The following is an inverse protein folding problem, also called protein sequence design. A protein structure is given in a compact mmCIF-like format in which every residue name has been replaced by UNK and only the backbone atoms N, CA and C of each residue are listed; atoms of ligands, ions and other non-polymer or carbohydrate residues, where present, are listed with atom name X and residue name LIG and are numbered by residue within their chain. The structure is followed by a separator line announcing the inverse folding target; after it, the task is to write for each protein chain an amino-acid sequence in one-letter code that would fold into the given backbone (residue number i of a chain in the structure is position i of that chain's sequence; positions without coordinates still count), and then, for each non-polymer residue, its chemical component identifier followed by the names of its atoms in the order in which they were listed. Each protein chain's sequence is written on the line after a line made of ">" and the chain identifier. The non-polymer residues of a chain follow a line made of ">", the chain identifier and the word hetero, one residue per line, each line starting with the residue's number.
data_IF_567555441372
#
_entry.id   IF_567555441372
#
_cell.length_a   1.000
_cell.length_b   1.000
_cell.length_c   1.000
_cell.angle_alpha   90.00
_cell.angle_beta   90.00
_cell.angle_gamma   90.00
#
_symmetry.space_group_name_H-M   'P 1'
#
loop_
_entity.id
_entity.type
_entity.pdbx_description
1 polymer ?
#
# COMPACT_ATOMS: atom_id res chain seq x y z
N UNK A 1 32.98 12.18 -28.67
CA UNK A 1 33.24 13.57 -28.55
C UNK A 1 32.50 14.78 -28.69
N UNK A 2 31.69 15.62 -27.88
CA UNK A 2 32.01 16.25 -27.04
C UNK A 2 31.43 16.21 -25.39
N UNK A 3 32.18 16.19 -24.43
CA UNK A 3 31.17 16.58 -22.91
C UNK A 3 31.28 17.96 -22.51
N UNK A 4 30.66 18.50 -22.11
CA UNK A 4 30.64 19.86 -21.41
C UNK A 4 29.76 19.36 -20.11
N UNK A 5 29.54 19.74 -19.11
CA UNK A 5 28.70 19.31 -17.62
C UNK A 5 27.89 20.22 -16.93
N UNK A 6 27.16 20.10 -16.11
CA UNK A 6 25.94 20.02 -14.95
C UNK A 6 26.47 21.95 -14.58
N UNK A 7 25.28 22.02 -13.57
CA UNK A 7 25.78 21.72 -11.86
C UNK A 7 25.36 21.13 -11.30
N UNK A 8 25.68 20.10 -10.38
CA UNK A 8 25.04 19.82 -9.20
C UNK A 8 24.51 20.47 -7.96
N UNK A 9 23.42 20.65 -7.65
CA UNK A 9 23.35 21.39 -6.14
C UNK A 9 23.55 20.79 -5.15
N UNK A 10 24.41 20.75 -4.56
CA UNK A 10 25.05 20.68 -2.88
C UNK A 10 23.78 21.08 -1.89
N UNK A 11 23.04 20.68 -1.40
CA UNK A 11 22.55 21.50 -0.25
C UNK A 11 23.26 20.76 1.30
N UNK A 12 24.54 21.71 1.45
CA UNK A 12 25.18 21.02 2.51
C UNK A 12 24.45 21.56 3.82
N UNK A 13 23.83 20.81 4.59
CA UNK A 13 23.27 21.15 6.16
C UNK A 13 24.52 21.15 6.87
N UNK A 14 24.64 22.09 7.34
CA UNK A 14 26.52 21.81 8.81
C UNK A 14 24.80 21.93 9.92
N UNK A 15 25.42 20.21 10.71
CA UNK A 15 24.96 20.39 12.16
C UNK A 15 25.35 20.37 13.35
N UNK A 16 25.31 21.90 13.59
CA UNK A 16 26.77 22.04 14.88
C UNK A 16 26.44 21.72 15.73
N UNK A 17 27.13 20.44 16.64
CA UNK A 17 27.07 20.16 17.82
C UNK A 17 27.10 20.89 19.11
N UNK A 18 26.07 20.99 20.15
CA UNK A 18 25.98 21.56 21.12
C UNK A 18 26.64 20.87 21.92
N UNK A 19 27.79 21.73 22.83
CA UNK A 19 28.98 21.19 23.75
C UNK A 19 28.26 21.73 25.11
N UNK A 20 28.04 20.93 25.80
CA UNK A 20 27.72 21.21 27.16
C UNK A 20 29.15 20.78 28.12
N UNK A 21 30.04 21.62 28.02
CA UNK A 21 30.90 21.21 29.10
C UNK A 21 30.93 21.00 30.45
N UNK A 22 31.36 19.96 30.92
CA UNK A 22 31.33 20.25 32.74
C UNK A 22 32.46 21.32 33.22
N UNK A 23 31.72 21.48 34.61
CA UNK A 23 32.21 22.15 35.40
C UNK A 23 31.49 21.56 36.96
N UNK A 24 32.42 21.22 38.11
CA UNK A 24 33.56 21.11 38.57
C UNK A 24 33.62 20.56 39.92
N UNK A 25 34.93 19.77 39.92
CA UNK A 25 35.62 19.50 41.42
C UNK A 25 34.35 19.49 42.73
N UNK A 26 34.89 18.45 43.45
CA UNK A 26 35.92 18.72 44.75
C UNK A 26 35.83 17.03 44.89
N UNK A 27 37.32 16.91 45.46
CA UNK A 27 37.94 15.80 46.22
C UNK A 27 37.40 15.29 47.50
N UNK A 28 37.37 13.94 47.56
CA UNK A 28 38.23 13.30 48.69
C UNK A 28 37.82 11.81 48.84
N UNK A 29 39.10 11.53 49.52
CA UNK A 29 39.19 10.23 50.04
C UNK A 29 39.18 9.03 49.83
N UNK A 30 40.21 8.15 50.12
CA UNK A 30 40.28 6.88 49.95
C UNK A 30 39.12 6.16 51.16
N UNK A 31 38.96 5.01 50.74
CA UNK A 31 38.78 3.50 51.55
C UNK A 31 38.57 2.46 50.69
N UNK A 32 39.62 1.41 50.94
CA UNK A 32 39.73 0.00 50.15
C UNK A 32 38.70 -0.63 50.79
N UNK A 33 37.66 -0.83 50.42
CA UNK A 33 37.35 -2.00 50.50
C UNK A 33 36.77 -3.51 48.83
N UNK A 34 37.92 -4.62 49.49
CA UNK A 34 37.53 -5.59 48.43
C UNK A 34 36.14 -5.96 49.11
N UNK A 35 35.24 -6.34 47.56
CA UNK A 35 34.45 -7.11 47.47
C UNK A 35 34.29 -8.30 46.96
N UNK A 36 34.50 -9.34 47.47
CA UNK A 36 34.29 -10.96 46.17
C UNK A 36 33.85 -10.83 44.84
N UNK A 37 34.26 -11.33 44.33
CA UNK A 37 33.68 -11.87 42.97
C UNK A 37 32.68 -13.21 43.73
N UNK A 38 31.72 -13.24 43.15
CA UNK A 38 30.47 -14.69 43.26
C UNK A 38 30.14 -14.93 42.16
N UNK A 39 30.88 -15.48 41.34
CA UNK A 39 29.73 -16.13 40.02
C UNK A 39 28.80 -16.84 39.62
N UNK A 40 27.60 -15.96 39.69
CA UNK A 40 26.25 -16.80 39.78
C UNK A 40 25.83 -16.98 38.65
N UNK A 41 25.83 -18.67 38.71
CA UNK A 41 25.36 -18.67 37.51
C UNK A 41 24.25 -18.79 37.10
N UNK A 42 23.59 -19.01 35.69
CA UNK A 42 22.35 -19.19 35.57
C UNK A 42 21.21 -18.81 35.75
N UNK A 43 20.58 -18.17 35.09
CA UNK A 43 18.77 -18.07 34.83
C UNK A 43 18.44 -17.79 33.79
N UNK A 44 17.29 -18.35 33.26
CA UNK A 44 16.33 -18.98 31.65
C UNK A 44 15.80 -18.15 31.21
N UNK A 45 16.52 -18.04 29.90
CA UNK A 45 15.62 -17.25 28.97
C UNK A 45 14.20 -16.88 29.41
N UNK A 46 13.70 -15.29 29.73
CA UNK A 46 12.25 -15.49 29.86
C UNK A 46 11.98 -15.35 29.20
N UNK A 47 10.93 -15.88 27.99
CA UNK A 47 9.96 -15.86 27.11
C UNK A 47 8.86 -14.71 27.56
N UNK A 48 8.65 -13.33 27.03
CA UNK A 48 8.21 -12.27 27.08
C UNK A 48 6.80 -12.79 26.15
N UNK A 49 6.30 -13.64 26.88
CA UNK A 49 4.91 -13.64 25.96
C UNK A 49 4.03 -12.62 26.01
N UNK A 50 4.18 -11.97 24.85
CA UNK A 50 2.98 -10.49 25.21
C UNK A 50 2.21 -11.08 24.09
N UNK A 51 1.22 -11.03 25.46
CA UNK A 51 -0.48 -11.52 24.62
C UNK A 51 -0.44 -10.84 23.49
N UNK A 52 -0.83 -10.77 22.50
CA UNK A 52 -1.23 -10.04 21.32
C UNK A 52 -2.70 -10.32 21.12
N UNK A 53 -3.03 -8.20 21.25
CA UNK A 53 -4.63 -7.91 21.88
C UNK A 53 -5.52 -8.43 20.95
N UNK A 54 -6.35 -8.96 20.68
CA UNK A 54 -7.11 -9.73 19.65
C UNK A 54 -7.70 -8.84 18.98
N UNK A 55 -7.73 -9.05 17.45
CA UNK A 55 -7.99 -7.97 16.19
C UNK A 55 -8.97 -7.36 16.77
N UNK A 56 -8.96 -5.97 16.88
CA UNK A 56 -10.60 -5.30 16.48
C UNK A 56 -11.34 -5.23 15.25
N UNK A 57 -12.27 -5.76 15.45
CA UNK A 57 -13.22 -5.85 14.12
C UNK A 57 -14.37 -4.70 14.02
N UNK A 58 -14.53 -4.06 13.39
CA UNK A 58 -15.38 -2.86 13.08
C UNK A 58 -16.55 -3.47 12.63
N UNK A 59 -17.80 -3.39 13.16
CA UNK A 59 -18.93 -3.62 12.63
C UNK A 59 -19.32 -2.60 11.42
N UNK A 60 -20.21 -2.76 10.02
CA UNK A 60 -20.50 -1.84 9.48
C UNK A 60 -20.04 -1.07 8.77
N UNK A 61 -18.32 -1.23 8.89
CA UNK A 61 -17.39 -0.55 8.23
C UNK A 61 -17.98 -0.23 6.97
N UNK A 62 -18.14 1.31 6.31
CA UNK A 62 -18.52 1.88 5.14
C UNK A 62 -17.18 2.19 4.78
N UNK A 63 -16.58 2.38 3.34
CA UNK A 63 -15.46 3.31 2.47
C UNK A 63 -15.43 4.60 3.08
N UNK A 64 -16.57 5.44 3.52
CA UNK A 64 -16.65 7.09 3.83
C UNK A 64 -15.59 6.88 5.20
N UNK A 65 -15.74 6.29 6.19
CA UNK A 65 -15.39 6.12 7.55
C UNK A 65 -13.73 6.30 7.42
N UNK A 66 -12.82 5.91 6.43
CA UNK A 66 -11.34 5.88 6.77
C UNK A 66 -10.99 6.65 5.16
N UNK A 67 -11.92 6.66 4.13
CA UNK A 67 -11.84 7.20 3.06
C UNK A 67 -10.59 8.62 3.23
N UNK A 68 -9.53 9.15 2.34
CA UNK A 68 -8.76 10.18 3.10
C UNK A 68 -10.04 11.61 2.22
N UNK A 69 -10.26 12.90 2.41
CA UNK A 69 -11.12 13.92 2.60
C UNK A 69 -10.62 13.95 0.94
N UNK A 70 -9.36 14.24 0.65
CA UNK A 70 -9.28 14.75 -0.99
C UNK A 70 -9.27 13.37 -1.61
N UNK A 71 -9.58 12.70 -1.79
CA UNK A 71 -10.00 11.46 -2.27
C UNK A 71 -11.49 11.03 -2.30
N UNK A 72 -12.20 11.40 -0.86
CA UNK A 72 -13.80 11.70 -1.22
C UNK A 72 -14.13 12.89 -2.25
N UNK A 73 -13.92 14.32 -2.17
CA UNK A 73 -13.70 15.32 -2.72
C UNK A 73 -13.46 15.29 -4.45
N UNK A 74 -12.18 14.73 -4.64
CA UNK A 74 -11.71 14.69 -6.15
C UNK A 74 -12.63 13.46 -6.61
N UNK A 75 -12.93 12.03 -6.21
CA UNK A 75 -13.99 11.16 -6.24
C UNK A 75 -15.56 11.77 -7.05
N UNK A 76 -15.92 12.95 -6.25
CA UNK A 76 -17.24 13.45 -6.19
C UNK A 76 -16.66 14.45 -7.49
N UNK A 77 -15.80 15.02 -7.72
CA UNK A 77 -16.01 15.80 -8.50
C UNK A 77 -15.49 15.31 -10.11
N UNK A 78 -14.55 14.07 -10.51
CA UNK A 78 -14.44 13.01 -11.41
C UNK A 78 -16.03 12.78 -11.73
N UNK A 79 -16.49 12.05 -10.76
CA UNK A 79 -17.95 11.86 -11.04
C UNK A 79 -18.89 12.96 -10.88
N UNK A 80 -18.77 13.82 -11.40
CA UNK A 80 -19.61 15.47 -11.69
C UNK A 80 -19.41 15.62 -13.44
N UNK A 81 -18.86 15.10 -13.88
CA UNK A 81 -18.20 15.35 -14.82
C UNK A 81 -18.68 14.70 -16.26
N UNK A 82 -20.03 15.01 -16.80
CA UNK A 82 -20.89 14.15 -17.58
C UNK A 82 -20.49 13.91 -19.07
N UNK A 83 -20.40 12.35 -18.50
CA UNK A 83 -20.32 11.05 -19.81
C UNK A 83 -18.47 10.84 -19.65
N UNK A 84 -17.92 11.04 -18.47
CA UNK A 84 -16.86 10.22 -17.78
C UNK A 84 -16.81 9.09 -17.64
N UNK A 85 -17.75 8.51 -16.77
CA UNK A 85 -18.10 7.19 -16.45
C UNK A 85 -18.39 6.24 -17.89
N UNK A 86 -19.27 6.92 -19.02
CA UNK A 86 -19.44 6.03 -19.92
C UNK A 86 -18.00 6.13 -20.94
N UNK A 87 -17.15 7.20 -20.94
CA UNK A 87 -16.22 6.89 -21.64
C UNK A 87 -15.03 5.96 -21.06
N UNK A 88 -15.09 6.24 -19.40
CA UNK A 88 -14.46 4.78 -18.71
C UNK A 88 -14.81 3.37 -19.16
N UNK A 89 -16.32 3.23 -19.20
CA UNK A 89 -16.72 1.96 -19.59
C UNK A 89 -16.76 1.75 -21.03
N UNK A 90 -16.26 2.84 -21.43
CA UNK A 90 -16.20 2.43 -23.08
C UNK A 90 -14.76 1.97 -23.41
N UNK A 91 -13.55 2.66 -22.70
CA UNK A 91 -12.03 2.25 -23.00
C UNK A 91 -11.89 0.99 -22.04
N UNK A 92 -12.54 0.79 -21.35
CA UNK A 92 -12.11 -0.34 -20.71
C UNK A 92 -13.02 -1.52 -21.29
N UNK A 93 -13.57 -1.43 -22.48
CA UNK A 93 -15.14 -1.98 -22.80
C UNK A 93 -14.50 -4.06 -23.19
N UNK A 94 -15.50 -4.47 -22.21
CA UNK A 94 -16.03 -5.82 -22.19
C UNK A 94 -14.60 -6.57 -22.50
N UNK A 95 -14.36 -6.86 -23.91
CA UNK A 95 -13.06 -7.17 -24.18
C UNK A 95 -11.70 -6.84 -23.57
N UNK A 96 -11.65 -5.80 -23.28
CA UNK A 96 -10.14 -5.26 -22.81
C UNK A 96 -9.96 -6.21 -21.51
N UNK A 97 -11.34 -6.12 -20.45
CA UNK A 97 -11.85 -7.21 -19.44
C UNK A 97 -11.69 -8.58 -19.54
N UNK A 98 -12.07 -8.92 -20.51
CA UNK A 98 -12.39 -10.07 -20.83
C UNK A 98 -10.84 -10.82 -21.11
N UNK A 99 -9.66 -9.98 -21.61
CA UNK A 99 -8.17 -10.36 -22.31
C UNK A 99 -7.76 -10.46 -20.69
N UNK A 100 -7.76 -9.28 -20.06
CA UNK A 100 -6.89 -9.60 -18.34
C UNK A 100 -7.44 -10.56 -18.28
N UNK A 101 -8.86 -10.55 -17.36
CA UNK A 101 -9.09 -11.72 -17.23
C UNK A 101 -8.86 -13.14 -17.31
N UNK A 102 -9.00 -13.19 -18.75
CA UNK A 102 -8.49 -14.66 -19.43
C UNK A 102 -6.59 -14.96 -19.30
N UNK A 103 -5.85 -12.98 -19.62
CA UNK A 103 -4.66 -13.57 -18.74
C UNK A 103 -4.27 -14.03 -17.50
N UNK A 104 -5.02 -13.46 -16.28
CA UNK A 104 -4.96 -14.12 -15.51
C UNK A 104 -5.10 -15.25 -14.88
N UNK A 105 -6.38 -15.53 -15.21
CA UNK A 105 -6.62 -16.80 -15.11
C UNK A 105 -5.76 -17.95 -15.47
N UNK A 106 -5.18 -17.89 -16.67
CA UNK A 106 -4.14 -18.02 -17.65
C UNK A 106 -2.69 -18.22 -17.14
N UNK A 107 -2.65 -17.54 -16.50
CA UNK A 107 -1.13 -17.74 -16.08
C UNK A 107 -1.16 -17.33 -14.82
N UNK A 108 -1.75 -17.79 -13.92
CA UNK A 108 -1.97 -17.49 -12.43
C UNK A 108 -2.60 -18.34 -11.61
N UNK A 109 -2.33 -18.79 -10.23
CA UNK A 109 -2.49 -19.96 -8.95
C UNK A 109 -3.89 -19.29 -8.46
N UNK A 110 -5.28 -19.47 -8.52
CA UNK A 110 -6.18 -19.48 -7.82
C UNK A 110 -5.62 -20.04 -6.25
N UNK A 111 -5.97 -19.09 -5.60
CA UNK A 111 -6.06 -19.26 -4.03
C UNK A 111 -7.27 -19.86 -3.26
N UNK A 112 -7.40 -21.14 -2.77
CA UNK A 112 -8.50 -21.22 -1.71
C UNK A 112 -8.23 -21.99 -0.66
N UNK A 113 -9.31 -22.57 0.40
CA UNK A 113 -9.05 -23.32 1.83
C UNK A 113 -8.17 -24.16 1.26
N UNK A 114 -8.25 -25.08 0.24
CA UNK A 114 -7.28 -26.13 -0.33
C UNK A 114 -6.03 -25.83 -1.17
N UNK A 115 -5.49 -25.01 -1.08
CA UNK A 115 -4.89 -24.23 -2.30
C UNK A 115 -4.28 -23.22 -1.76
N UNK A 116 -3.10 -23.26 -1.28
CA UNK A 116 -2.43 -21.78 -0.50
C UNK A 116 -3.05 -21.41 0.93
N UNK A 117 -3.48 -22.35 1.68
CA UNK A 117 -4.32 -21.88 2.90
C UNK A 117 -4.11 -20.71 3.54
N UNK A 118 -2.91 -20.57 3.83
CA UNK A 118 -2.41 -19.42 4.85
C UNK A 118 -2.81 -18.11 4.22
N UNK A 119 -2.26 -18.02 3.06
CA UNK A 119 -2.60 -16.73 2.42
C UNK A 119 -4.14 -17.08 1.74
N UNK A 120 -4.97 -17.81 1.28
CA UNK A 120 -6.79 -17.33 1.61
C UNK A 120 -6.89 -16.56 2.82
N UNK A 121 -6.54 -17.65 4.16
CA UNK A 121 -6.98 -16.91 5.21
C UNK A 121 -5.99 -15.55 5.76
N UNK A 122 -5.28 -15.32 5.03
CA UNK A 122 -5.38 -13.56 4.86
C UNK A 122 -5.98 -12.74 4.75
N UNK A 123 -6.70 -13.06 3.82
CA UNK A 123 -7.11 -12.58 2.68
C UNK A 123 -8.57 -12.50 3.49
N UNK A 124 -9.09 -13.86 3.64
CA UNK A 124 -10.59 -13.84 4.50
C UNK A 124 -10.21 -12.69 5.70
N UNK A 125 -9.59 -12.82 6.02
CA UNK A 125 -9.49 -12.15 7.40
C UNK A 125 -9.55 -10.54 7.27
N UNK A 126 -8.77 -9.80 6.19
CA UNK A 126 -8.75 -8.47 5.80
C UNK A 126 -10.18 -8.07 5.35
N UNK A 127 -10.34 -9.04 4.42
CA UNK A 127 -12.23 -8.85 3.95
C UNK A 127 -13.22 -8.93 4.77
N UNK A 128 -13.33 -9.56 5.84
CA UNK A 128 -13.82 -9.04 7.20
C UNK A 128 -13.47 -8.18 7.65
N UNK A 129 -12.19 -7.59 7.98
CA UNK A 129 -12.61 -6.52 8.94
C UNK A 129 -12.73 -5.48 8.14
N UNK A 130 -12.49 -4.97 6.83
CA UNK A 130 -12.83 -4.20 5.85
C UNK A 130 -14.02 -4.40 5.56
N UNK A 131 -15.21 -5.03 6.18
CA UNK A 131 -16.52 -5.40 5.69
C UNK A 131 -17.18 -5.05 4.20
N UNK A 132 -16.41 -6.38 3.40
CA UNK A 132 -16.37 -6.59 2.19
C UNK A 132 -16.43 -8.09 1.53
N UNK A 133 -17.21 -8.50 0.72
CA UNK A 133 -17.47 -9.80 -0.01
C UNK A 133 -15.82 -10.26 -0.33
N UNK A 134 -14.87 -11.02 0.05
CA UNK A 134 -13.63 -11.43 -1.05
C UNK A 134 -13.63 -12.02 -1.83
N UNK A 135 -12.89 -10.63 -2.53
CA UNK A 135 -13.08 -11.60 -3.92
C UNK A 135 -11.78 -12.59 -4.65
N UNK A 136 -11.81 -12.88 -5.43
CA UNK A 136 -10.56 -13.98 -5.83
C UNK A 136 -9.12 -13.64 -5.78
N UNK A 137 -8.66 -14.49 -5.37
CA UNK A 137 -7.45 -14.52 -4.94
C UNK A 137 -6.00 -15.38 -6.12
N UNK A 138 -5.78 -14.47 -6.62
CA UNK A 138 -5.14 -15.11 -7.74
C UNK A 138 -3.00 -15.24 -7.46
N UNK A 139 -2.22 -16.15 -7.55
CA UNK A 139 -0.80 -15.94 -7.31
C UNK A 139 0.08 -16.28 -8.87
N UNK A 140 0.58 -15.22 -9.14
CA UNK A 140 1.41 -15.05 -10.12
C UNK A 140 2.94 -15.36 -10.28
N UNK A 141 3.45 -16.04 -11.00
CA UNK A 141 4.69 -16.05 -10.74
C UNK A 141 5.55 -15.14 -11.82
N UNK A 142 6.20 -14.71 -10.44
CA UNK A 142 7.23 -13.20 -11.07
C UNK A 142 8.20 -12.94 -10.38
N UNK A 143 9.62 -12.69 -10.67
CA UNK A 143 10.65 -12.44 -9.97
C UNK A 143 10.53 -10.70 -9.29
N UNK A 144 9.11 -9.69 -9.93
CA UNK A 144 9.06 -8.26 -9.66
C UNK A 144 8.31 -8.03 -8.29
N UNK A 145 8.46 -7.80 -7.50
CA UNK A 145 7.46 -7.49 -6.39
C UNK A 145 6.13 -6.67 -6.76
N UNK A 146 4.90 -7.23 -6.80
CA UNK A 146 3.58 -6.67 -7.39
C UNK A 146 2.26 -7.33 -6.32
N UNK A 147 1.53 -6.40 -6.28
CA UNK A 147 0.27 -7.12 -6.17
C UNK A 147 -0.80 -5.56 -7.20
N UNK A 148 -2.13 -6.32 -7.36
CA UNK A 148 -2.84 -5.52 -8.16
C UNK A 148 -4.32 -5.97 -7.96
N UNK A 149 -5.24 -5.11 -7.55
CA UNK A 149 -6.61 -5.49 -8.13
C UNK A 149 -7.30 -5.04 -9.22
N UNK A 150 -8.32 -6.24 -9.68
CA UNK A 150 -9.07 -5.87 -10.52
C UNK A 150 -10.69 -5.86 -10.16
N UNK A 151 -11.52 -5.02 -10.94
CA UNK A 151 -12.36 -4.91 -10.93
C UNK A 151 -13.31 -4.86 -11.98
N UNK A 152 -14.11 -5.79 -12.39
CA UNK A 152 -14.59 -6.03 -14.22
C UNK A 152 -16.30 -5.50 -13.71
N UNK A 153 -16.83 -4.89 -14.63
CA UNK A 153 -18.25 -5.27 -14.62
C UNK A 153 -19.11 -6.32 -14.91
N UNK A 154 -19.86 -6.87 -13.92
CA UNK A 154 -20.65 -7.74 -14.08
C UNK A 154 -20.08 -9.22 -13.72
N UNK A 155 -18.63 -8.97 -12.98
CA UNK A 155 -18.33 -10.51 -12.73
C UNK A 155 -17.49 -10.23 -11.30
N UNK A 156 -16.95 -11.22 -10.75
CA UNK A 156 -16.31 -11.11 -9.03
C UNK A 156 -15.14 -10.40 -9.14
N UNK A 157 -14.84 -9.43 -8.60
CA UNK A 157 -13.63 -9.03 -8.21
C UNK A 157 -12.30 -9.96 -8.27
N UNK A 158 -11.35 -10.08 -8.34
CA UNK A 158 -10.22 -10.67 -7.88
C UNK A 158 -8.49 -9.18 -7.92
N UNK A 159 -7.58 -9.97 -6.82
CA UNK A 159 -6.49 -9.62 -6.50
C UNK A 159 -5.50 -10.27 -6.85
N UNK A 160 -4.54 -10.08 -7.51
CA UNK A 160 -3.59 -10.73 -7.79
C UNK A 160 -1.85 -10.08 -7.05
N UNK A 161 -1.63 -11.88 -6.58
CA UNK A 161 -0.47 -11.08 -5.83
C UNK A 161 0.90 -11.79 -6.62
N UNK A 162 2.30 -11.44 -6.92
CA UNK A 162 3.38 -12.08 -7.33
C UNK A 162 3.68 -12.88 -6.09
N UNK A 163 4.43 -14.22 -6.36
CA UNK A 163 5.32 -14.81 -5.94
C UNK A 163 6.74 -14.12 -4.94
N UNK A 164 7.43 -13.08 -5.70
CA UNK A 164 7.87 -12.38 -4.96
C UNK A 164 7.56 -11.92 -3.64
N UNK A 165 6.46 -11.24 -3.63
CA UNK A 165 5.99 -10.61 -2.59
C UNK A 165 5.38 -11.95 -1.57
N UNK A 166 5.27 -12.79 -1.82
CA UNK A 166 4.80 -14.08 -1.13
C UNK A 166 6.16 -14.48 -0.16
N UNK A 167 7.42 -14.28 -1.08
CA UNK A 167 7.98 -14.89 -0.52
C UNK A 167 9.52 -13.93 0.37
N UNK A 168 9.12 -12.45 0.17
CA UNK A 168 10.04 -11.12 0.59
C UNK A 168 9.43 -10.79 2.22
N UNK A 169 7.81 -11.07 1.79
CA UNK A 169 7.35 -10.20 3.14
C UNK A 169 6.89 -11.32 4.28
N UNK A 170 7.04 -10.85 5.34
CA UNK A 170 6.22 -11.22 6.61
C UNK A 170 4.79 -11.57 6.98
N UNK A 171 3.98 -12.66 7.42
CA UNK A 171 3.02 -12.98 7.20
C UNK A 171 1.82 -11.56 7.66
N UNK A 172 2.09 -10.42 8.41
CA UNK A 172 1.76 -9.31 8.81
C UNK A 172 1.73 -8.38 7.51
N UNK A 173 2.91 -8.54 7.16
CA UNK A 173 3.43 -7.54 5.85
C UNK A 173 2.24 -7.99 4.60
N UNK A 174 2.43 -9.39 4.24
CA UNK A 174 1.95 -9.21 2.99
C UNK A 174 0.05 -9.37 3.29
N UNK A 175 -0.35 -9.28 4.47
CA UNK A 175 -1.79 -9.18 5.22
C UNK A 175 -1.90 -7.82 4.49
N UNK A 176 -1.09 -6.82 4.92
CA UNK A 176 -1.24 -5.27 4.83
C UNK A 176 -1.34 -4.70 2.99
N UNK A 177 -0.65 -5.51 2.37
CA UNK A 177 -0.29 -5.60 0.72
C UNK A 177 -1.98 -5.54 0.57
N UNK A 178 -2.45 -7.01 1.13
CA UNK A 178 -3.49 -7.05 1.12
C UNK A 178 -4.32 -6.53 0.96
N UNK A 179 -4.62 -5.82 2.08
CA UNK A 179 -5.52 -5.09 2.71
C UNK A 179 -5.64 -3.63 2.01
N UNK A 180 -4.25 -3.17 1.53
CA UNK A 180 -4.39 -1.88 0.63
C UNK A 180 -5.07 -1.89 -0.73
N UNK A 181 -4.75 -3.37 -1.31
CA UNK A 181 -5.75 -3.78 -2.42
C UNK A 181 -7.03 -3.47 -2.49
N UNK A 182 -8.03 -4.19 -1.48
CA UNK A 182 -8.70 -4.57 -0.51
C UNK A 182 -9.27 -3.01 -0.48
N UNK A 183 -8.80 -2.15 -0.02
CA UNK A 183 -8.61 -0.27 -0.42
C UNK A 183 -9.44 -0.03 -1.55
N UNK A 184 -8.41 -0.36 -2.46
CA UNK A 184 -8.81 0.11 -4.18
C UNK A 184 -10.50 -0.34 -4.34
N UNK A 185 -10.80 -1.57 -3.98
CA UNK A 185 -12.05 -2.64 -3.93
C UNK A 185 -12.81 -1.71 -3.04
N UNK A 186 -13.05 -1.36 -1.88
CA UNK A 186 -14.38 -1.27 -1.16
C UNK A 186 -14.07 0.31 -1.40
N UNK A 187 -13.56 1.49 -2.10
CA UNK A 187 -13.26 2.49 -2.36
C UNK A 187 -13.42 2.78 -3.86
N UNK A 188 -14.14 1.74 -4.65
CA UNK A 188 -14.12 1.96 -5.95
C UNK A 188 -13.38 2.35 -6.71
N UNK A 189 -12.02 1.99 -6.32
CA UNK A 189 -10.98 2.93 -7.40
C UNK A 189 -10.39 2.64 -8.44
N UNK A 190 -10.97 0.92 -9.08
CA UNK A 190 -10.56 0.27 -10.45
C UNK A 190 -10.51 0.93 -11.54
N UNK A 191 -12.40 2.09 -11.41
CA UNK A 191 -12.34 2.44 -12.68
C UNK A 191 -11.25 3.66 -13.01
N UNK A 192 -10.50 4.17 -12.23
CA UNK A 192 -9.78 5.58 -12.48
C UNK A 192 -8.61 5.06 -13.06
N UNK A 193 -8.16 3.98 -12.17
CA UNK A 193 -6.70 3.60 -12.47
C UNK A 193 -6.44 3.36 -13.92
N UNK A 194 -7.25 2.71 -14.61
CA UNK A 194 -7.29 2.36 -16.06
C UNK A 194 -7.72 3.48 -17.35
N UNK A 195 -8.48 4.79 -16.23
CA UNK A 195 -8.96 5.50 -16.94
C UNK A 195 -7.15 6.58 -16.92
N UNK A 196 -6.81 6.61 -16.19
CA UNK A 196 -4.87 7.49 -15.76
C UNK A 196 -4.32 6.85 -16.70
N UNK A 197 -3.99 5.55 -16.85
CA UNK A 197 -3.18 4.89 -18.18
C UNK A 197 -3.27 5.19 -19.24
N UNK A 198 -4.49 5.25 -19.85
CA UNK A 198 -5.04 5.08 -20.98
C UNK A 198 -4.92 6.98 -21.71
N UNK A 199 -5.11 8.01 -20.47
CA UNK A 199 -5.01 9.71 -20.63
C UNK A 199 -3.62 10.03 -20.63
N UNK A 200 -2.52 9.35 -19.80
CA UNK A 200 -1.55 9.36 -20.21
C UNK A 200 -0.95 8.80 -21.56
N UNK A 201 -1.44 7.74 -21.99
CA UNK A 201 -0.85 7.56 -23.51
C UNK A 201 -1.43 8.65 -24.44
N UNK A 202 -2.99 8.65 -23.95
CA UNK A 202 -3.24 10.19 -24.81
C UNK A 202 -3.07 11.27 -24.95
N UNK A 203 -2.81 11.39 -24.17
CA UNK A 203 -2.65 13.33 -24.16
C UNK A 203 -1.28 13.63 -25.11
N UNK A 204 -0.22 12.64 -24.56
CA UNK A 204 0.67 13.79 -25.83
C UNK A 204 0.84 13.10 -27.40
N UNK A 205 -0.89 12.84 -28.09
CA UNK A 205 -0.70 12.30 -28.97
C UNK A 205 -1.64 13.67 -29.67
N UNK A 206 -2.55 14.59 -28.98
CA UNK A 206 -3.57 15.41 -29.22
C UNK A 206 -2.69 16.68 -29.47
N UNK A 207 -2.53 17.28 -30.82
CA UNK A 207 -2.17 19.03 -31.13
C UNK A 207 -2.87 19.95 -30.09
N UNK A 208 -2.80 20.53 -29.89
CA UNK A 208 -3.43 22.06 -29.92
C UNK A 208 -4.79 22.03 -28.26
N UNK A 209 -5.59 22.74 -28.18
CA UNK A 209 -6.35 22.47 -27.01
C UNK A 209 -6.93 21.49 -26.60
N UNK A 210 -6.69 20.19 -27.26
CA UNK A 210 -7.06 18.69 -26.24
C UNK A 210 -5.72 18.46 -25.46
N UNK A 211 -4.38 18.72 -26.39
CA UNK A 211 -3.31 18.20 -25.62
C UNK A 211 -3.03 19.21 -24.19
N UNK A 212 -3.54 20.64 -23.89
CA UNK A 212 -3.54 21.63 -22.92
C UNK A 212 -4.65 20.92 -21.81
N UNK A 213 -5.68 20.56 -22.41
CA UNK A 213 -6.90 19.98 -21.61
C UNK A 213 -6.49 18.60 -20.80
N UNK A 214 -6.13 18.06 -22.13
CA UNK A 214 -5.18 16.55 -21.58
C UNK A 214 -4.58 16.45 -20.30
N UNK A 215 -3.28 17.50 -20.38
CA UNK A 215 -2.17 17.37 -19.31
C UNK A 215 -3.00 17.77 -18.36
N UNK A 216 -4.11 18.95 -18.02
CA UNK A 216 -4.00 19.43 -16.91
C UNK A 216 -5.45 18.53 -16.03
N UNK A 217 -5.96 17.75 -16.80
CA UNK A 217 -6.96 16.62 -16.55
C UNK A 217 -6.00 15.50 -16.02
N UNK A 218 -5.36 15.43 -16.62
CA UNK A 218 -3.96 13.96 -15.79
C UNK A 218 -3.06 14.66 -14.80
N UNK A 219 -3.10 15.91 -14.50
CA UNK A 219 -2.62 16.89 -12.71
C UNK A 219 -3.33 15.80 -11.84
N UNK A 220 -4.61 16.61 -12.37
CA UNK A 220 -5.59 16.55 -11.23
C UNK A 220 -6.45 14.59 -11.41
N UNK A 221 -6.17 13.72 -12.22
CA UNK A 221 -6.16 12.31 -11.63
C UNK A 221 -4.94 12.03 -10.99
N UNK A 222 -3.49 12.36 -11.51
CA UNK A 222 -2.56 11.69 -10.49
C UNK A 222 -2.46 12.34 -9.03
N UNK A 223 -3.20 13.45 -9.11
CA UNK A 223 -3.55 14.12 -7.11
C UNK A 223 -4.69 13.10 -6.65
N UNK A 224 -5.12 13.07 -7.71
CA UNK A 224 -6.59 11.92 -7.34
C UNK A 224 -5.98 10.40 -6.72
N UNK A 225 -5.10 10.08 -7.66
CA UNK A 225 -4.52 9.02 -7.39
C UNK A 225 -3.42 9.38 -5.86
N UNK A 226 -3.07 9.96 -5.72
CA UNK A 226 -2.10 10.13 -4.25
C UNK A 226 -2.98 9.74 -3.50
N UNK A 227 -4.25 10.96 -3.35
CA UNK A 227 -5.14 10.74 -1.93
C UNK A 227 -5.84 9.42 -2.20
N UNK A 228 -6.34 8.73 -2.89
CA UNK A 228 -6.64 7.26 -3.22
C UNK A 228 -5.36 6.22 -2.44
N UNK A 229 -4.21 6.31 -2.93
CA UNK A 229 -3.15 5.53 -2.28
C UNK A 229 -3.16 5.54 -0.87
N UNK A 230 -3.74 7.22 -0.19
CA UNK A 230 -3.58 6.87 1.59
C UNK A 230 -4.83 6.56 2.30
N UNK A 231 -5.92 6.43 0.90
CA UNK A 231 -7.11 5.92 1.63
C UNK A 231 -6.77 4.29 1.44
N UNK A 232 -6.21 3.53 0.89
CA UNK A 232 -5.74 2.53 0.63
C UNK A 232 -4.74 1.84 1.64
N UNK A 233 -3.67 2.45 1.88
CA UNK A 233 -2.96 2.60 3.35
C UNK A 233 -3.52 2.74 4.92
N UNK A 234 -4.81 3.59 4.76
CA UNK A 234 -5.29 3.63 5.78
C UNK A 234 -6.09 2.59 5.64
N UNK A 235 -6.76 1.80 4.89
CA UNK A 235 -7.44 0.00 4.88
C UNK A 235 -6.02 -0.89 5.56
N UNK A 236 -5.16 -0.77 5.33
CA UNK A 236 -4.17 -1.35 5.58
C UNK A 236 -3.76 -1.22 6.68
N UNK A 237 -3.39 -0.33 7.26
CA UNK A 237 -3.60 -0.04 8.84
C UNK A 237 -5.03 -0.10 9.79
N UNK A 238 -5.81 -0.37 9.39
CA UNK A 238 -7.19 -0.95 10.16
C UNK A 238 -6.86 -2.14 9.90
N UNK A 239 -6.50 -3.05 8.67
CA UNK A 239 -6.52 -4.47 9.36
C UNK A 239 -5.24 -4.78 9.54
N UNK A 240 -3.78 -4.57 9.72
CA UNK A 240 -2.75 -4.65 10.13
C UNK A 240 -2.86 -4.23 11.78
N UNK A 241 -3.38 -3.35 12.16
CA UNK A 241 -3.43 -2.72 13.58
C UNK A 241 -2.17 -2.22 14.00
N UNK A 242 -1.14 -2.32 13.66
CA UNK A 242 0.32 -2.22 13.92
C UNK A 242 1.09 -1.20 12.97
N UNK A 243 1.22 -0.01 13.21
CA UNK A 243 1.78 1.24 12.43
C UNK A 243 3.22 1.09 12.09
N UNK A 244 4.01 -0.35 12.56
CA UNK A 244 5.01 -0.44 12.34
C UNK A 244 5.16 -1.63 10.69
N UNK A 245 3.85 -2.01 10.46
CA UNK A 245 3.88 -3.06 8.78
C UNK A 245 3.72 -2.38 8.38
#
# INVERSE_FOLDING_TARGET
>A
MASIPLPTLYLSAKFSPISLRSTARNKSAFNSFAVKFTLLNSNPRSHKYVCRAASVVFRDLDADDFRHPLDRQNTLLLRAIPGLNEIGKALLGTVAEQVMLLENIGTSVLVGGNQLPELYQLMIEAAKILNIEAPDLYVRQSPVPNAYTLAIGGKKPFVVVHTSLVELLTRNELQAVLAHELGHLKCDHGVWLTFANILTLGAYTLPGLGGLIAERLEEQLFRWLRAAELTCDRAALLVAQDPKV
#
